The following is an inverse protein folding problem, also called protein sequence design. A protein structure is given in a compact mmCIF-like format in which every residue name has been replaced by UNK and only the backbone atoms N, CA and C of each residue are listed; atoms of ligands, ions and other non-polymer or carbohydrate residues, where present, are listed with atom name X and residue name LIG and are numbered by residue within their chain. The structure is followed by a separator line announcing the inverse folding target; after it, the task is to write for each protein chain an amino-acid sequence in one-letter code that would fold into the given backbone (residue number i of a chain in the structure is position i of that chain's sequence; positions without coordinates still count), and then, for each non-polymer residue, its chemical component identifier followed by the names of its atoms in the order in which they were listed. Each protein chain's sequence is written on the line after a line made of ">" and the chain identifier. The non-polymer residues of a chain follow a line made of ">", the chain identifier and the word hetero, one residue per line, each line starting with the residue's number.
data_IF_341828658326
#
_entry.id   IF_341828658326
#
_cell.length_a   1.000
_cell.length_b   1.000
_cell.length_c   1.000
_cell.angle_alpha   90.00
_cell.angle_beta   90.00
_cell.angle_gamma   90.00
#
_symmetry.space_group_name_H-M   'P 1'
#
loop_
_entity.id
_entity.type
_entity.pdbx_description
1 polymer ?
#
# COMPACT_ATOMS: atom_id res chain seq x y z
N UNK A 1 33.66 17.74 18.07
CA UNK A 1 32.54 17.06 18.64
C UNK A 1 32.86 15.64 17.37
N UNK A 2 33.57 15.83 16.37
CA UNK A 2 33.64 14.40 15.42
C UNK A 2 35.41 13.61 15.75
N UNK A 3 35.87 13.99 16.96
CA UNK A 3 36.44 12.93 16.58
C UNK A 3 36.67 12.19 18.60
N UNK A 4 35.44 12.22 19.23
CA UNK A 4 34.75 11.60 20.18
C UNK A 4 34.31 9.72 19.30
N UNK A 5 35.37 8.87 20.05
CA UNK A 5 34.82 7.13 19.54
C UNK A 5 33.27 7.06 20.15
N UNK A 6 32.66 6.39 19.46
CA UNK A 6 30.97 5.94 20.19
C UNK A 6 31.10 4.48 21.67
N UNK A 7 30.78 4.50 22.16
CA UNK A 7 30.86 3.38 23.16
C UNK A 7 30.49 1.81 22.42
N UNK A 8 31.60 1.18 22.41
CA UNK A 8 31.39 -0.22 21.87
C UNK A 8 30.39 -1.17 22.34
N UNK A 9 29.79 -0.73 23.80
CA UNK A 9 29.47 -1.77 24.95
C UNK A 9 28.66 -0.73 25.32
N UNK A 10 26.86 -0.90 25.68
CA UNK A 10 26.53 -0.34 27.05
C UNK A 10 25.84 -1.68 27.63
N UNK A 11 26.49 -1.80 29.23
CA UNK A 11 25.57 -2.47 30.06
C UNK A 11 24.51 -2.16 30.76
N UNK A 12 24.09 -1.16 31.04
CA UNK A 12 22.90 -0.54 31.47
C UNK A 12 22.07 -0.11 30.80
N UNK A 13 21.38 -0.67 29.55
CA UNK A 13 20.04 -0.24 28.16
C UNK A 13 19.23 -1.88 28.30
N UNK A 14 18.46 -0.94 28.30
CA UNK A 14 17.74 -2.57 27.93
C UNK A 14 16.71 -1.76 26.54
N UNK A 15 16.53 -2.23 25.54
CA UNK A 15 15.83 -1.77 24.37
C UNK A 15 14.84 -3.00 24.09
N UNK A 16 13.16 -2.17 23.86
CA UNK A 16 12.01 -3.17 23.08
C UNK A 16 11.71 -2.49 22.00
N UNK A 17 10.84 -3.30 20.74
CA UNK A 17 10.48 -2.27 19.82
C UNK A 17 9.12 -2.35 20.36
N UNK A 18 8.51 -1.51 20.46
CA UNK A 18 6.86 -1.34 20.91
C UNK A 18 6.29 -1.03 19.60
N UNK A 19 6.57 -0.40 18.76
CA UNK A 19 6.09 -0.52 16.83
C UNK A 19 6.69 -0.87 16.05
N UNK A 20 6.41 -1.79 14.87
CA UNK A 20 7.32 -1.90 14.00
C UNK A 20 6.14 -2.36 13.01
N UNK A 21 6.46 -1.92 11.43
CA UNK A 21 5.67 -2.11 10.04
C UNK A 21 5.63 -3.95 10.22
N UNK A 22 6.41 -4.48 11.02
CA UNK A 22 6.07 -6.08 11.31
C UNK A 22 4.75 -5.94 11.94
N UNK A 23 4.36 -5.70 13.00
CA UNK A 23 3.65 -5.54 14.06
C UNK A 23 1.99 -4.64 13.37
N UNK A 24 2.75 -4.02 12.61
CA UNK A 24 1.38 -3.30 11.78
C UNK A 24 0.62 -4.65 10.30
N UNK A 25 2.00 -5.32 10.13
CA UNK A 25 1.37 -6.53 9.15
C UNK A 25 0.67 -8.08 10.23
N UNK A 26 0.84 -8.13 11.21
CA UNK A 26 0.35 -8.80 12.05
C UNK A 26 -1.19 -8.62 12.79
N UNK A 27 -1.04 -7.20 12.95
CA UNK A 27 -2.42 -6.68 13.18
C UNK A 27 -3.33 -6.71 11.61
N UNK A 28 -2.93 -6.27 10.74
CA UNK A 28 -3.49 -6.07 9.66
C UNK A 28 -4.32 -7.80 9.07
N UNK A 29 -3.48 -8.97 9.36
CA UNK A 29 -3.33 -10.26 9.43
C UNK A 29 -4.30 -10.62 10.01
N UNK A 30 -4.32 -10.54 11.53
CA UNK A 30 -5.49 -10.87 12.37
C UNK A 30 -6.80 -10.67 12.02
N UNK A 31 -6.71 -8.95 11.80
CA UNK A 31 -8.69 -8.27 10.93
C UNK A 31 -9.04 -9.00 9.97
N UNK A 32 -8.21 -9.43 9.10
CA UNK A 32 -8.27 -10.25 7.81
C UNK A 32 -8.83 -11.80 8.58
N UNK A 33 -8.05 -12.33 9.31
CA UNK A 33 -8.58 -13.86 9.44
C UNK A 33 -9.98 -13.83 10.87
N UNK A 34 -10.40 -12.58 11.50
CA UNK A 34 -11.43 -12.38 11.80
C UNK A 34 -12.39 -12.42 10.84
N UNK A 35 -12.54 -11.60 9.46
CA UNK A 35 -13.40 -10.87 8.19
C UNK A 35 -13.25 -12.54 7.31
N UNK A 36 -12.55 -13.80 8.18
CA UNK A 36 -13.02 -15.17 7.29
C UNK A 36 -11.54 -15.00 5.94
N UNK A 37 -11.15 -14.32 6.01
CA UNK A 37 -9.66 -14.78 4.88
C UNK A 37 -8.42 -15.19 5.57
N UNK A 38 -7.78 -16.23 4.88
CA UNK A 38 -6.60 -16.98 5.58
C UNK A 38 -5.29 -15.70 4.97
N UNK A 39 -5.00 -15.52 6.04
CA UNK A 39 -3.85 -14.55 6.03
C UNK A 39 -2.65 -15.33 5.22
N UNK A 40 -1.59 -14.26 4.24
CA UNK A 40 -0.57 -14.75 3.98
C UNK A 40 0.37 -13.71 3.85
N UNK A 41 1.27 -13.38 4.96
CA UNK A 41 2.80 -12.10 5.13
C UNK A 41 3.34 -12.79 3.81
N UNK A 42 3.52 -12.29 2.93
CA UNK A 42 4.50 -11.70 1.25
C UNK A 42 5.82 -11.34 1.98
N UNK A 43 5.81 -9.87 2.90
CA UNK A 43 7.31 -9.51 3.42
C UNK A 43 6.74 -8.37 4.56
N UNK A 44 7.68 -8.01 5.23
CA UNK A 44 7.37 -7.04 6.27
C UNK A 44 9.07 -5.84 5.92
N UNK A 45 9.41 -5.96 4.21
CA UNK A 45 10.29 -5.51 3.61
C UNK A 45 11.05 -5.00 2.32
N UNK A 46 9.35 -4.54 2.07
CA UNK A 46 8.80 -3.86 0.63
C UNK A 46 9.62 -2.64 0.37
N UNK A 47 10.94 -2.81 -0.47
CA UNK A 47 11.45 -0.98 -0.66
C UNK A 47 11.22 -1.17 -2.21
N UNK A 48 10.86 -1.89 -3.15
CA UNK A 48 10.61 -1.27 -4.28
C UNK A 48 9.73 0.00 -4.83
N UNK A 49 9.83 0.29 -6.17
CA UNK A 49 8.76 1.36 -6.81
C UNK A 49 7.58 0.99 -6.64
N UNK A 50 6.98 2.21 -5.91
CA UNK A 50 5.27 2.07 -5.34
C UNK A 50 4.47 0.69 -6.53
N UNK A 51 4.79 1.72 -7.74
CA UNK A 51 3.64 1.54 -9.35
C UNK A 51 4.34 0.37 -9.71
N UNK A 52 5.43 -0.33 -9.15
CA UNK A 52 5.76 -1.90 -9.71
C UNK A 52 5.45 -2.95 -8.60
N UNK A 53 5.57 -2.59 -7.34
CA UNK A 53 4.77 -3.33 -6.64
C UNK A 53 3.26 -3.56 -6.46
N UNK A 54 2.55 -2.18 -6.93
CA UNK A 54 1.07 -2.95 -7.34
C UNK A 54 0.88 -3.73 -8.16
N UNK A 55 1.42 -3.56 -9.26
CA UNK A 55 1.59 -4.66 -10.69
C UNK A 55 1.62 -5.96 -10.36
N UNK A 56 2.61 -5.96 -9.47
CA UNK A 56 3.08 -7.36 -8.91
C UNK A 56 2.23 -7.99 -7.74
N UNK A 57 1.91 -7.20 -7.10
CA UNK A 57 0.28 -8.12 -6.37
C UNK A 57 -0.93 -8.39 -7.45
N UNK A 58 -0.86 -7.46 -7.98
CA UNK A 58 -2.42 -7.68 -9.26
C UNK A 58 -1.88 -8.78 -9.63
N UNK A 59 -1.20 -9.10 -9.92
CA UNK A 59 -0.16 -10.55 -10.65
C UNK A 59 -0.39 -11.73 -9.80
N UNK A 60 -0.33 -11.74 -8.67
CA UNK A 60 -0.82 -12.40 -7.95
C UNK A 60 -2.27 -12.48 -7.50
N UNK A 61 -2.96 -11.69 -7.90
CA UNK A 61 -4.41 -11.86 -7.65
C UNK A 61 -5.17 -12.51 -9.00
N UNK A 62 -4.30 -12.37 -9.88
CA UNK A 62 -4.67 -12.96 -11.12
C UNK A 62 -3.96 -14.63 -11.17
N UNK A 63 -2.98 -14.77 -10.73
CA UNK A 63 -2.51 -16.10 -10.44
C UNK A 63 -3.70 -16.80 -9.41
N UNK A 64 -4.04 -15.96 -8.04
CA UNK A 64 -5.33 -17.12 -7.18
C UNK A 64 -6.73 -16.49 -7.29
N UNK A 65 -6.66 -16.27 -8.43
CA UNK A 65 -8.22 -15.73 -8.52
C UNK A 65 -9.14 -16.82 -8.88
N UNK A 66 -10.45 -17.16 -8.16
CA UNK A 66 -11.35 -18.43 -8.89
C UNK A 66 -10.88 -19.51 -7.88
N UNK A 67 -10.28 -19.16 -7.23
CA UNK A 67 -9.50 -20.10 -5.81
C UNK A 67 -10.55 -21.14 -5.37
N UNK A 68 -11.53 -20.29 -4.85
CA UNK A 68 -12.22 -20.75 -3.86
C UNK A 68 -12.28 -20.09 -2.36
N UNK A 69 -10.66 -20.11 -2.33
CA UNK A 69 -10.73 -19.69 -1.12
C UNK A 69 -10.34 -17.98 -0.77
N UNK A 70 -10.98 -17.39 0.44
CA UNK A 70 -10.72 -16.18 0.64
C UNK A 70 -9.02 -16.11 0.72
N UNK A 71 -8.61 -15.35 0.21
CA UNK A 71 -7.00 -15.10 0.51
C UNK A 71 -6.95 -13.68 0.96
N UNK A 72 -5.86 -13.21 2.22
CA UNK A 72 -5.52 -11.88 2.13
C UNK A 72 -3.90 -11.81 1.97
N UNK A 73 -3.07 -11.41 1.02
CA UNK A 73 -1.84 -11.47 0.96
C UNK A 73 -0.89 -9.91 1.36
N UNK A 74 -0.35 -10.25 2.57
CA UNK A 74 -0.03 -8.89 2.91
C UNK A 74 1.08 -8.32 2.68
N UNK A 75 1.95 -7.10 2.18
CA UNK A 75 3.06 -6.48 2.11
C UNK A 75 3.48 -5.66 3.02
N UNK A 76 4.25 -5.48 3.66
CA UNK A 76 4.76 -4.50 4.51
C UNK A 76 5.88 -3.82 4.26
N UNK A 77 6.59 -2.89 4.48
CA UNK A 77 7.50 -1.70 4.04
C UNK A 77 7.49 -0.22 3.95
N UNK A 78 8.24 0.31 3.26
CA UNK A 78 8.38 1.50 2.30
C UNK A 78 8.60 1.94 1.19
N UNK A 79 7.95 1.96 0.04
CA UNK A 79 7.79 2.25 -0.81
C UNK A 79 8.63 3.53 -1.78
N UNK A 80 9.16 3.58 -2.82
CA UNK A 80 9.43 4.66 -3.26
C UNK A 80 8.75 5.17 -4.71
N UNK A 81 8.84 6.33 -5.10
CA UNK A 81 7.91 6.74 -6.21
C UNK A 81 9.03 7.62 -6.73
N UNK A 82 9.27 7.06 -8.10
CA UNK A 82 10.42 8.16 -9.16
C UNK A 82 9.31 9.65 -9.02
N UNK A 83 9.52 10.99 -8.91
CA UNK A 83 8.80 11.84 -9.87
C UNK A 83 9.51 12.47 -10.84
N UNK A 84 8.42 12.10 -11.97
CA UNK A 84 8.53 12.49 -13.39
C UNK A 84 6.98 13.11 -13.88
N UNK A 85 6.54 13.59 -13.40
CA UNK A 85 5.60 14.72 -14.00
C UNK A 85 5.21 15.56 -13.09
N UNK A 86 3.90 16.60 -12.99
CA UNK A 86 3.45 17.18 -12.09
C UNK A 86 2.28 17.02 -11.10
N UNK A 87 2.00 16.20 -11.24
CA UNK A 87 0.47 15.76 -10.89
C UNK A 87 1.00 15.60 -9.25
N UNK A 88 0.08 15.07 -8.41
CA UNK A 88 -0.24 14.81 -7.25
C UNK A 88 -1.05 13.72 -6.29
N UNK A 89 0.05 13.31 -5.48
CA UNK A 89 0.11 11.54 -5.20
C UNK A 89 0.81 11.20 -4.62
N UNK A 90 0.73 10.00 -3.55
CA UNK A 90 1.92 9.32 -2.85
C UNK A 90 2.13 8.13 -3.46
N UNK A 91 2.75 7.21 -2.50
CA UNK A 91 3.41 6.15 -2.93
C UNK A 91 2.06 4.93 -2.63
N UNK A 92 1.56 5.22 -1.49
CA UNK A 92 0.33 4.21 -1.45
C UNK A 92 -0.82 4.68 -2.39
N UNK A 93 -1.10 5.64 -2.74
CA UNK A 93 -1.90 6.02 -3.97
C UNK A 93 -1.54 5.33 -5.32
N UNK A 94 -0.12 5.61 -5.65
CA UNK A 94 0.15 4.86 -6.64
C UNK A 94 0.56 3.42 -6.88
N UNK A 95 0.35 2.88 -5.67
CA UNK A 95 0.68 0.96 -5.47
C UNK A 95 -0.81 0.67 -6.15
N UNK A 96 -1.79 1.02 -5.48
CA UNK A 96 -3.59 1.24 -5.68
C UNK A 96 -3.81 1.22 -7.11
N UNK A 97 -3.38 2.44 -7.43
CA UNK A 97 -3.49 3.08 -8.68
C UNK A 97 -3.12 2.06 -9.81
N UNK A 98 -1.86 1.51 -9.45
CA UNK A 98 -0.70 0.68 -10.59
C UNK A 98 -1.22 -0.78 -10.49
N UNK A 99 -2.56 -0.96 -9.54
CA UNK A 99 -3.13 -2.32 -9.73
C UNK A 99 -4.36 -2.48 -10.31
N UNK A 100 -4.79 -1.92 -10.76
CA UNK A 100 -6.11 -1.50 -11.01
C UNK A 100 -6.42 -2.10 -12.67
N UNK A 101 -5.15 -1.98 -13.30
CA UNK A 101 -5.32 -2.61 -14.72
C UNK A 101 -5.24 -4.30 -14.28
N UNK A 102 -4.72 -5.14 -13.72
CA UNK A 102 -4.38 -6.67 -13.30
C UNK A 102 -5.81 -6.93 -12.41
N UNK A 103 -6.13 -5.93 -11.43
CA UNK A 103 -7.41 -6.35 -10.74
C UNK A 103 -8.73 -6.70 -12.14
N UNK A 104 -9.11 -5.87 -12.93
CA UNK A 104 -10.22 -5.59 -13.40
C UNK A 104 -10.99 -6.96 -13.83
N UNK A 105 -12.35 -6.73 -13.32
CA UNK A 105 -12.97 -7.94 -13.59
C UNK A 105 -12.84 -9.14 -12.32
N UNK A 106 -11.68 -8.89 -11.26
CA UNK A 106 -11.66 -10.13 -10.59
C UNK A 106 -12.53 -9.26 -9.36
N UNK A 107 -12.96 -10.92 -8.42
CA UNK A 107 -13.41 -10.25 -6.93
C UNK A 107 -12.09 -10.29 -6.39
N UNK A 108 -11.70 -9.16 -6.07
CA UNK A 108 -10.57 -8.80 -5.70
C UNK A 108 -10.20 -7.19 -5.32
N UNK A 109 -9.52 -6.87 -4.19
CA UNK A 109 -9.02 -5.52 -3.75
C UNK A 109 -8.08 -5.20 -3.18
N UNK A 110 -6.97 -4.20 -3.66
CA UNK A 110 -5.98 -3.88 -3.05
C UNK A 110 -6.20 -2.64 -2.39
N UNK A 111 -5.46 -2.19 -1.32
CA UNK A 111 -5.43 -1.09 -1.01
C UNK A 111 -3.64 -1.36 0.27
N UNK A 112 -3.51 0.27 -0.07
CA UNK A 112 -1.88 0.61 0.44
C UNK A 112 -2.57 2.14 1.29
N UNK A 113 -1.46 1.79 2.25
CA UNK A 113 -2.25 2.59 3.88
C UNK A 113 -0.69 3.23 4.50
N UNK A 114 -0.19 4.26 4.79
CA UNK A 114 0.66 5.04 5.12
C UNK A 114 -0.06 5.28 6.47
N UNK A 115 1.21 4.31 7.52
CA UNK A 115 0.45 4.42 8.92
C UNK A 115 0.42 5.80 9.86
N UNK A 116 1.43 7.29 9.43
CA UNK A 116 0.92 8.34 9.76
C UNK A 116 -0.06 8.71 9.28
N UNK A 117 -1.15 8.02 8.44
CA UNK A 117 -2.54 8.90 8.04
C UNK A 117 -2.00 10.11 6.24
N UNK A 118 -1.23 9.82 6.04
CA UNK A 118 -0.34 10.45 5.32
C UNK A 118 -0.20 9.89 3.92
N UNK A 119 -0.08 10.20 2.92
CA UNK A 119 0.68 9.81 1.26
C UNK A 119 0.96 10.84 0.38
N UNK A 120 2.87 11.29 0.74
CA UNK A 120 3.21 12.36 -0.49
C UNK A 120 2.12 13.52 0.34
N UNK A 121 2.35 14.98 -0.40
CA UNK A 121 1.97 16.26 0.64
C UNK A 121 0.50 16.11 -0.19
N UNK A 122 -0.08 15.06 0.48
CA UNK A 122 -1.67 15.13 0.15
C UNK A 122 -2.64 14.84 2.03
N UNK A 123 -3.86 14.85 2.32
CA UNK A 123 -4.82 14.30 2.75
C UNK A 123 -5.03 13.23 3.20
N UNK A 124 -4.86 12.09 1.84
CA UNK A 124 -5.15 10.98 1.94
C UNK A 124 -4.21 10.07 2.64
N UNK A 125 -4.53 8.90 3.22
CA UNK A 125 -3.22 7.53 3.93
C UNK A 125 -3.01 6.75 2.97
N UNK A 126 -3.84 6.77 1.66
CA UNK A 126 -3.25 6.35 0.58
C UNK A 126 -4.41 5.85 -0.57
N UNK A 127 -4.42 4.19 -0.98
CA UNK A 127 -5.62 4.23 -1.82
C UNK A 127 -5.86 3.16 -2.04
N UNK A 128 -7.15 2.98 -2.74
CA UNK A 128 -8.20 1.75 -3.09
C UNK A 128 -8.10 1.35 -4.56
N UNK A 129 -8.47 -0.07 -4.98
CA UNK A 129 -8.22 -0.10 -6.34
C UNK A 129 -9.34 -1.84 -6.16
N UNK A 130 -10.28 -2.28 -6.91
CA UNK A 130 -10.45 -3.33 -7.04
C UNK A 130 -10.97 -3.21 -8.33
N UNK A 131 -12.06 -4.85 -8.88
CA UNK A 131 -12.22 -5.02 -10.25
C UNK A 131 -12.88 -4.00 -10.85
N UNK A 132 -13.10 -3.20 -10.49
CA UNK A 132 -14.32 -1.88 -11.05
C UNK A 132 -13.96 -0.86 -11.28
N UNK A 133 -12.54 -0.74 -10.40
CA UNK A 133 -12.22 0.30 -10.12
C UNK A 133 -11.59 1.30 -12.04
N UNK A 134 -10.92 0.18 -12.89
CA UNK A 134 -10.36 0.22 -14.07
C UNK A 134 -11.40 0.98 -14.97
N UNK A 135 -12.60 0.47 -14.84
CA UNK A 135 -13.81 0.44 -15.33
C UNK A 135 -14.34 1.97 -15.24
N UNK A 136 -14.52 1.74 -14.02
CA UNK A 136 -14.82 3.63 -13.59
C UNK A 136 -14.00 4.73 -14.17
N UNK A 137 -12.39 4.61 -13.86
CA UNK A 137 -11.63 5.74 -14.44
C UNK A 137 -11.69 5.35 -16.02
N UNK A 138 -11.58 4.66 -16.70
CA UNK A 138 -11.86 4.55 -18.30
C UNK A 138 -13.60 5.53 -18.25
N UNK A 139 -14.67 5.02 -17.98
CA UNK A 139 -15.45 6.53 -17.72
C UNK A 139 -15.24 7.79 -17.86
N UNK A 140 -14.50 8.15 -16.73
CA UNK A 140 -14.16 9.52 -16.40
C UNK A 140 -12.95 10.03 -17.63
N UNK A 141 -12.70 9.23 -18.41
CA UNK A 141 -11.81 9.85 -19.52
C UNK A 141 -10.04 9.88 -18.49
N UNK A 142 -10.34 9.07 -17.74
CA UNK A 142 -8.63 8.77 -17.05
C UNK A 142 -8.32 7.26 -17.40
N UNK A 143 -7.16 7.57 -18.40
CA UNK A 143 -5.80 6.76 -18.41
C UNK A 143 -4.93 6.32 -17.04
N UNK A 144 -5.03 5.33 -16.64
CA UNK A 144 -4.13 4.95 -15.58
C UNK A 144 -2.73 4.81 -15.69
N UNK A 145 -2.21 4.41 -16.99
CA UNK A 145 -0.94 4.77 -17.47
C UNK A 145 -0.06 6.06 -17.20
N UNK A 146 -0.95 7.41 -18.04
CA UNK A 146 -0.56 8.27 -18.27
C UNK A 146 -1.02 9.24 -16.99
N UNK A 147 -1.81 8.76 -15.94
CA UNK A 147 -1.90 9.33 -14.48
C UNK A 147 -0.72 8.87 -14.04
N UNK A 148 -0.10 7.59 -13.83
CA UNK A 148 0.79 7.51 -13.41
C UNK A 148 2.14 7.95 -13.81
N UNK A 149 2.17 8.37 -15.59
CA UNK A 149 3.50 8.89 -15.74
C UNK A 149 3.55 10.18 -15.07
N UNK A 150 2.26 10.74 -15.23
CA UNK A 150 2.34 12.17 -14.69
C UNK A 150 2.42 12.57 -12.85
N UNK A 151 2.77 11.39 -12.39
CA UNK A 151 2.46 11.07 -10.58
C UNK A 151 1.28 11.92 -9.97
N UNK A 152 -0.17 11.88 -11.13
CA UNK A 152 -1.39 12.22 -10.80
C UNK A 152 -2.12 11.09 -9.74
N UNK A 153 -1.62 9.70 -8.97
CA UNK A 153 -2.80 9.13 -8.78
C UNK A 153 -3.65 9.80 -7.46
N UNK A 154 -3.28 10.74 -6.81
CA UNK A 154 -4.45 11.12 -5.71
C UNK A 154 -5.73 11.56 -6.60
N UNK A 155 -5.74 12.23 -7.77
CA UNK A 155 -7.13 12.90 -8.37
C UNK A 155 -7.62 11.73 -9.11
N UNK A 156 -6.91 10.90 -9.86
CA UNK A 156 -7.59 9.68 -10.17
C UNK A 156 -8.07 8.93 -9.39
N UNK A 157 -7.81 8.58 -8.19
CA UNK A 157 -8.34 7.87 -7.33
C UNK A 157 -9.35 8.89 -6.48
N UNK A 158 -9.35 10.08 -6.50
CA UNK A 158 -10.49 10.27 -6.12
C UNK A 158 -11.89 10.56 -7.05
N UNK A 159 -11.38 11.03 -8.21
CA UNK A 159 -12.48 10.50 -8.99
C UNK A 159 -13.48 9.42 -9.15
N UNK A 160 -12.79 8.52 -8.63
CA UNK A 160 -13.48 7.00 -8.51
C UNK A 160 -13.77 6.63 -6.77
N UNK A 161 -13.70 7.40 -6.19
CA UNK A 161 -13.64 7.47 -4.27
C UNK A 161 -12.72 6.06 -3.84
N UNK A 162 -11.66 6.10 -4.70
CA UNK A 162 -10.58 4.97 -4.19
C UNK A 162 -9.64 5.74 -2.98
N UNK A 163 -9.82 7.25 -2.62
CA UNK A 163 -8.83 7.28 -1.51
C UNK A 163 -9.31 7.06 -0.19
N UNK A 164 -8.38 6.78 0.26
CA UNK A 164 -8.03 6.48 2.05
C UNK A 164 -8.31 7.53 2.68
N UNK A 165 -9.04 7.89 3.52
CA UNK A 165 -8.92 9.36 4.44
C UNK A 165 -9.09 9.17 5.60
N UNK A 166 -8.03 9.13 6.49
CA UNK A 166 -7.73 8.71 8.00
C UNK A 166 -8.09 10.14 8.81
N UNK A 167 -7.45 10.85 8.22
CA UNK A 167 -6.52 11.66 8.98
C UNK A 167 -5.23 11.69 9.68
N UNK A 168 -4.84 12.28 10.64
CA UNK A 168 -3.38 12.07 11.10
C UNK A 168 -4.02 10.91 12.60
N UNK A 169 -3.17 9.85 12.23
CA UNK A 169 -3.01 8.69 13.07
C UNK A 169 -2.34 8.88 14.87
N UNK A 170 -0.96 9.75 14.73
CA UNK A 170 -0.21 10.00 15.44
C UNK A 170 0.63 9.12 15.84
N UNK A 171 0.70 8.24 14.41
CA UNK A 171 1.96 6.80 14.30
C UNK A 171 2.54 6.90 13.73
N UNK A 172 3.65 6.59 13.57
CA UNK A 172 4.32 5.98 12.27
C UNK A 172 5.30 5.04 11.73
N UNK A 173 4.93 3.85 11.67
CA UNK A 173 5.61 2.36 11.52
C UNK A 173 5.14 1.94 10.11
N UNK A 174 5.84 2.98 8.89
CA UNK A 174 5.65 3.23 7.58
C UNK A 174 4.27 2.25 7.11
N UNK A 175 4.09 1.92 5.98
CA UNK A 175 3.10 1.19 4.79
C UNK A 175 2.66 0.16 5.13
N UNK A 176 1.67 -0.71 4.79
CA UNK A 176 0.73 -1.63 4.45
C UNK A 176 0.35 -1.84 3.16
N UNK A 177 0.10 -2.49 2.61
CA UNK A 177 -0.37 -3.13 1.22
C UNK A 177 -1.31 -4.46 1.97
N UNK A 178 -2.42 -4.39 1.14
CA UNK A 178 -3.34 -5.63 1.66
C UNK A 178 -4.29 -5.94 0.25
N UNK A 179 -4.04 -7.16 -0.08
CA UNK A 179 -4.80 -7.76 -1.34
C UNK A 179 -5.82 -8.51 -0.79
N UNK A 180 -7.34 -8.69 -1.07
CA UNK A 180 -8.15 -9.25 -0.81
C UNK A 180 -8.80 -10.39 -1.93
N UNK A 181 -8.54 -11.86 -1.76
CA UNK A 181 -9.44 -12.31 -2.68
C UNK A 181 -10.48 -13.12 -2.46
N UNK A 182 -11.76 -12.69 -3.27
CA UNK A 182 -13.15 -13.13 -2.34
C UNK A 182 -13.82 -14.63 -3.03
#
# INVERSE_FOLDING_TARGET
>A
MLGQETPKKLSNVETQITGSVRQLCAAAAAACEKLGYRPVLLTDRLDCEARQAGRFLADIARTHAGSGEKLAYLAGGETVVHLTGHGLGGRNQELALAAAPGLAGLDAALFSVGSDGTDGPTDAAGGYADGDTLAALAARGLDVHAVLADNDAYHALGAVDGLILTGPTGTNVNDVAVLLLG
#
